data_IF_041351486318
#
_entry.id   IF_041351486318
#
_cell.length_a   1.000
_cell.length_b   1.000
_cell.length_c   1.000
_cell.angle_alpha   90.00
_cell.angle_beta   90.00
_cell.angle_gamma   90.00
#
_symmetry.space_group_name_H-M   'P 1'
#
loop_
_entity.id
_entity.type
_entity.pdbx_description
1 polymer ?
#
# COMPACT_ATOMS: atom_id res chain seq x y z
N UNK A 1 10.14 -1.78 -24.36
CA UNK A 1 9.44 -0.68 -24.96
C UNK A 1 9.56 -0.41 -26.61
N UNK A 2 10.93 -1.05 -26.89
CA UNK A 2 11.47 -1.53 -28.50
C UNK A 2 10.56 -2.30 -29.28
N UNK A 3 10.15 -2.98 -28.82
CA UNK A 3 9.46 -3.98 -29.51
C UNK A 3 8.11 -4.65 -28.73
N UNK A 4 7.40 -3.32 -28.15
CA UNK A 4 6.70 -3.10 -27.88
C UNK A 4 5.28 -3.13 -29.32
N UNK A 5 3.99 -4.17 -28.98
CA UNK A 5 3.18 -4.33 -30.12
C UNK A 5 3.53 -4.59 -31.54
N UNK A 6 5.25 -5.32 -31.16
CA UNK A 6 5.31 -5.20 -32.58
C UNK A 6 5.28 -6.19 -33.77
N UNK A 7 4.27 -7.17 -33.15
CA UNK A 7 3.39 -8.34 -33.95
C UNK A 7 2.29 -7.98 -34.22
N UNK A 8 1.78 -6.78 -33.62
CA UNK A 8 0.44 -5.96 -34.23
C UNK A 8 1.09 -4.90 -34.82
N UNK A 9 1.61 -4.26 -35.01
CA UNK A 9 1.72 -3.42 -35.63
C UNK A 9 2.57 -3.63 -37.24
N UNK A 10 1.61 -2.92 -38.30
CA UNK A 10 2.08 -3.43 -39.49
C UNK A 10 4.01 -2.98 -39.79
N UNK A 11 4.02 -4.23 -40.65
CA UNK A 11 5.54 -4.18 -40.85
C UNK A 11 6.37 -2.96 -42.06
N UNK A 12 5.52 -1.85 -42.32
CA UNK A 12 5.60 -0.63 -43.18
C UNK A 12 5.78 0.44 -42.30
N UNK A 13 5.41 0.19 -41.09
CA UNK A 13 5.49 1.09 -40.52
C UNK A 13 7.04 1.65 -40.23
N UNK A 14 7.38 3.17 -40.15
CA UNK A 14 8.70 3.95 -39.94
C UNK A 14 8.91 3.31 -38.71
N UNK A 15 8.46 3.40 -37.62
CA UNK A 15 8.95 2.63 -35.85
C UNK A 15 8.20 1.73 -35.32
N UNK A 16 9.25 1.11 -34.97
CA UNK A 16 8.38 -0.11 -33.98
C UNK A 16 8.46 0.21 -32.84
N UNK A 17 7.81 -0.09 -31.70
CA UNK A 17 7.76 0.30 -30.77
C UNK A 17 7.87 1.35 -29.81
N UNK A 18 7.46 1.76 -28.63
CA UNK A 18 6.88 3.12 -28.40
C UNK A 18 8.11 4.15 -28.09
N UNK A 19 7.81 5.26 -28.22
CA UNK A 19 8.79 6.64 -27.72
C UNK A 19 10.12 6.45 -28.96
N UNK A 20 10.81 7.41 -28.66
CA UNK A 20 12.20 7.94 -28.93
C UNK A 20 13.58 7.10 -28.06
N UNK A 21 14.23 6.58 -28.16
CA UNK A 21 15.31 6.27 -27.24
C UNK A 21 15.89 7.45 -26.01
N UNK A 22 15.41 8.89 -26.77
CA UNK A 22 15.65 9.64 -25.31
C UNK A 22 14.32 10.01 -24.40
N UNK A 23 13.20 9.99 -24.73
CA UNK A 23 12.04 9.49 -24.46
C UNK A 23 11.70 8.07 -23.48
N UNK A 24 12.28 7.03 -23.90
CA UNK A 24 12.71 5.91 -23.24
C UNK A 24 12.90 5.57 -22.07
N UNK A 25 13.86 6.26 -21.88
CA UNK A 25 14.95 6.60 -20.51
C UNK A 25 14.01 7.39 -19.66
N UNK A 26 13.87 8.39 -20.11
CA UNK A 26 12.88 9.12 -19.12
C UNK A 26 11.54 8.78 -18.20
N UNK A 27 11.37 8.04 -19.38
CA UNK A 27 9.61 7.11 -18.80
C UNK A 27 10.10 6.07 -18.22
N UNK A 28 11.09 5.44 -18.34
CA UNK A 28 11.62 4.67 -17.22
C UNK A 28 12.11 5.03 -16.11
N UNK A 29 12.63 6.39 -15.77
CA UNK A 29 12.91 6.77 -14.70
C UNK A 29 11.72 7.35 -14.03
N UNK A 30 10.85 8.13 -14.62
CA UNK A 30 9.40 8.40 -14.42
C UNK A 30 8.63 7.36 -13.45
N UNK A 31 8.53 6.20 -14.05
CA UNK A 31 7.71 5.07 -13.51
C UNK A 31 8.83 4.79 -11.89
N UNK A 32 10.17 4.43 -12.04
CA UNK A 32 10.98 4.34 -11.13
C UNK A 32 10.49 5.27 -10.15
N UNK A 33 10.44 7.03 -10.21
CA UNK A 33 10.04 7.33 -9.13
C UNK A 33 9.12 7.81 -8.36
N UNK A 34 8.34 7.41 -9.52
CA UNK A 34 6.67 7.58 -9.04
C UNK A 34 6.05 6.00 -7.97
N UNK A 35 7.24 5.16 -8.46
CA UNK A 35 7.01 3.83 -7.36
C UNK A 35 6.13 2.53 -8.02
N UNK A 36 6.23 2.59 -9.58
CA UNK A 36 4.85 1.53 -10.27
C UNK A 36 5.58 0.49 -10.40
N UNK A 37 6.92 0.58 -10.73
CA UNK A 37 8.40 0.19 -10.87
C UNK A 37 9.42 -0.23 -9.94
N UNK A 38 9.97 -0.67 -9.56
CA UNK A 38 11.48 -1.08 -8.87
C UNK A 38 12.49 -1.64 -9.74
N UNK A 39 13.63 -1.34 -9.27
CA UNK A 39 15.15 -1.92 -10.01
C UNK A 39 15.45 -3.13 -9.15
N UNK A 40 15.50 -4.16 -9.59
CA UNK A 40 15.90 -5.37 -9.02
C UNK A 40 17.29 -5.96 -9.69
N UNK A 41 18.49 -5.33 -9.47
CA UNK A 41 19.70 -6.12 -10.59
C UNK A 41 19.64 -5.48 -11.85
N UNK A 42 19.19 -6.03 -12.83
CA UNK A 42 19.16 -5.86 -14.08
C UNK A 42 18.19 -5.81 -14.58
N UNK A 43 17.17 -6.06 -13.49
CA UNK A 43 15.74 -6.09 -14.12
C UNK A 43 14.76 -5.04 -13.77
N UNK A 44 13.38 -4.64 -14.44
CA UNK A 44 12.51 -3.73 -13.66
C UNK A 44 11.66 -4.82 -13.61
N UNK A 45 11.23 -4.73 -12.36
CA UNK A 45 10.16 -5.45 -11.73
C UNK A 45 8.93 -4.66 -11.13
N UNK A 46 7.49 -5.09 -11.39
CA UNK A 46 5.91 -4.00 -11.27
C UNK A 46 5.92 -3.87 -9.99
N UNK A 47 6.02 -2.59 -9.47
CA UNK A 47 5.39 -2.81 -8.12
C UNK A 47 3.78 -3.05 -7.89
N UNK A 48 3.51 -3.62 -6.54
CA UNK A 48 1.80 -3.21 -6.24
C UNK A 48 1.05 -2.68 -6.96
N UNK A 49 1.64 -1.43 -6.34
CA UNK A 49 0.91 -0.08 -7.04
C UNK A 49 1.04 0.20 -8.67
N UNK A 50 1.68 -0.47 -9.20
CA UNK A 50 2.03 -0.09 -10.80
C UNK A 50 1.14 -1.27 -11.12
N UNK A 51 0.78 -2.59 -10.84
CA UNK A 51 0.11 -3.69 -11.03
C UNK A 51 -1.27 -3.33 -10.66
N UNK A 52 -1.92 -2.82 -10.09
CA UNK A 52 -3.05 -1.77 -9.20
C UNK A 52 -3.79 -0.95 -10.74
N UNK A 53 -2.97 -0.34 -10.71
CA UNK A 53 -2.80 1.12 -11.74
C UNK A 53 -3.42 0.50 -12.68
N UNK A 54 -2.77 -0.43 -13.99
CA UNK A 54 -2.71 -1.21 -14.79
C UNK A 54 -4.21 -1.54 -14.54
N UNK A 55 -4.67 -2.41 -13.18
CA UNK A 55 -5.97 -3.53 -13.25
C UNK A 55 -6.88 -2.12 -13.69
N UNK A 56 -6.79 -1.19 -13.25
CA UNK A 56 -7.74 0.10 -13.18
C UNK A 56 -8.07 0.70 -13.98
N UNK A 57 -6.83 1.11 -14.88
CA UNK A 57 -6.98 2.16 -16.66
C UNK A 57 -7.81 1.22 -17.44
N UNK A 58 -8.54 1.94 -18.31
CA UNK A 58 -8.87 1.60 -19.90
C UNK A 58 -8.15 0.98 -20.65
N UNK A 59 -8.72 0.10 -21.19
CA UNK A 59 -7.91 -0.76 -22.26
C UNK A 59 -7.12 -0.41 -23.02
N UNK A 60 -7.97 1.26 -23.56
CA UNK A 60 -7.29 1.71 -24.93
C UNK A 60 -6.38 2.90 -24.16
N UNK A 61 -6.09 2.85 -22.94
CA UNK A 61 -5.09 3.99 -22.60
C UNK A 61 -3.64 2.68 -22.15
N UNK A 62 -3.76 1.72 -22.00
CA UNK A 62 -2.94 0.44 -21.72
C UNK A 62 -2.51 -0.12 -23.37
N UNK A 63 -2.89 0.35 -24.26
CA UNK A 63 -2.66 0.31 -25.74
C UNK A 63 -1.58 0.56 -26.17
N UNK A 64 -0.42 -0.16 -26.97
CA UNK A 64 0.86 0.18 -27.57
C UNK A 64 0.40 0.41 -28.75
N UNK A 65 -0.50 -0.27 -29.51
CA UNK A 65 -1.14 -0.29 -30.92
C UNK A 65 -1.23 1.81 -30.64
N UNK A 66 -2.38 2.09 -30.03
CA UNK A 66 -2.72 3.29 -29.63
C UNK A 66 -1.76 4.25 -29.62
N UNK A 67 -0.83 4.21 -29.26
CA UNK A 67 0.68 4.56 -28.70
C UNK A 67 1.03 4.62 -29.98
N UNK A 68 1.27 3.76 -31.16
CA UNK A 68 2.02 3.68 -32.12
C UNK A 68 1.16 4.78 -33.00
N UNK A 69 -0.01 4.56 -33.62
CA UNK A 69 -1.02 5.20 -34.19
C UNK A 69 -0.68 6.97 -33.52
N UNK A 70 -0.42 7.17 -32.45
CA UNK A 70 -0.68 8.30 -32.48
C UNK A 70 1.31 9.55 -33.00
N UNK A 71 1.58 8.08 -32.66
CA UNK A 71 3.32 8.35 -33.20
C UNK A 71 3.54 8.81 -34.25
N UNK A 72 2.54 7.75 -35.01
CA UNK A 72 2.63 8.15 -37.07
C UNK A 72 1.98 8.74 -37.50
N UNK A 73 0.82 9.60 -36.90
CA UNK A 73 -0.04 10.98 -36.54
C UNK A 73 0.90 12.29 -36.58
N UNK A 74 2.04 12.36 -35.58
CA UNK A 74 2.35 13.12 -34.77
C UNK A 74 4.01 12.73 -36.55
N UNK A 75 4.45 12.22 -36.79
CA UNK A 75 5.22 11.55 -37.95
C UNK A 75 4.39 12.56 -39.31
N UNK A 76 3.35 12.31 -39.50
CA UNK A 76 2.66 12.87 -40.91
C UNK A 76 2.18 14.13 -40.58
N UNK A 77 2.28 14.72 -39.11
CA UNK A 77 1.68 16.19 -38.82
C UNK A 77 3.22 17.07 -39.15
N UNK A 78 3.99 16.27 -38.81
CA UNK A 78 5.72 17.28 -39.01
C UNK A 78 6.46 16.86 -40.28
N UNK A 79 5.69 16.18 -41.50
CA UNK A 79 6.01 16.05 -42.63
C UNK A 79 5.18 16.72 -43.25
N UNK A 80 3.75 17.26 -42.89
CA UNK A 80 2.63 18.36 -43.41
C UNK A 80 1.77 17.57 -43.91
N UNK A 81 1.63 16.28 -43.58
CA UNK A 81 0.75 15.52 -44.64
C UNK A 81 -0.52 14.92 -43.48
N UNK A 82 -0.79 15.39 -42.13
CA UNK A 82 -2.20 16.00 -41.46
C UNK A 82 -1.66 17.31 -40.77
N UNK A 83 -3.44 17.07 -40.91
CA UNK A 83 -3.60 18.67 -40.37
C UNK A 83 -3.69 18.83 -38.39
N UNK A 84 -3.00 19.65 -37.99
CA UNK A 84 -2.94 19.34 -36.38
C UNK A 84 -4.22 19.91 -35.54
N UNK A 85 -5.26 20.14 -36.16
CA UNK A 85 -6.29 20.77 -35.62
C UNK A 85 -6.75 19.43 -35.41
N UNK A 86 -7.13 19.05 -36.21
CA UNK A 86 -7.95 17.50 -36.45
C UNK A 86 -7.33 16.40 -35.35
N UNK A 87 -6.40 16.27 -35.63
CA UNK A 87 -5.62 15.32 -34.71
C UNK A 87 -6.04 15.83 -33.20
N UNK A 88 -5.82 16.58 -32.51
CA UNK A 88 -6.25 17.59 -31.52
C UNK A 88 -7.74 17.70 -31.12
N UNK A 89 -8.62 17.62 -31.99
CA UNK A 89 -9.67 17.42 -31.84
C UNK A 89 -10.18 15.77 -31.17
N UNK A 90 -9.55 14.69 -32.27
CA UNK A 90 -9.69 13.80 -31.80
C UNK A 90 -9.29 13.32 -30.63
N UNK A 91 -8.67 13.54 -30.17
CA UNK A 91 -7.56 13.78 -28.92
C UNK A 91 -8.22 14.41 -27.43
N UNK A 92 -9.32 15.28 -27.74
CA UNK A 92 -10.25 15.75 -27.25
C UNK A 92 -11.70 15.23 -26.79
N UNK A 93 -12.47 14.72 -28.17
CA UNK A 93 -13.44 13.57 -28.26
C UNK A 93 -12.78 12.14 -27.76
N UNK A 94 -11.61 11.62 -27.27
CA UNK A 94 -11.14 10.67 -26.61
C UNK A 94 -11.22 10.43 -25.59
N UNK A 95 -10.74 11.33 -24.65
CA UNK A 95 -10.57 12.22 -23.32
C UNK A 95 -12.08 12.04 -23.04
N UNK A 96 -13.26 13.11 -23.85
CA UNK A 96 -14.68 13.27 -23.24
C UNK A 96 -15.02 11.95 -22.88
N UNK A 97 -14.85 11.15 -23.82
CA UNK A 97 -15.47 9.74 -23.68
C UNK A 97 -14.71 9.19 -23.08
N UNK A 98 -13.54 8.48 -22.17
CA UNK A 98 -12.86 8.21 -21.28
C UNK A 98 -13.46 8.76 -19.87
N UNK A 99 -13.32 10.00 -19.85
CA UNK A 99 -13.73 10.63 -18.58
C UNK A 99 -15.39 10.55 -18.11
N UNK A 100 -16.28 10.55 -19.69
CA UNK A 100 -17.52 10.06 -19.32
C UNK A 100 -17.64 8.78 -19.07
N UNK A 101 -17.35 7.56 -19.47
CA UNK A 101 -17.53 6.09 -19.29
C UNK A 101 -16.66 5.61 -18.15
N UNK A 102 -15.94 6.28 -17.57
CA UNK A 102 -15.00 5.93 -16.20
C UNK A 102 -14.76 6.71 -15.61
N UNK A 103 -16.41 7.71 -15.26
CA UNK A 103 -16.22 8.63 -14.50
C UNK A 103 -16.05 8.36 -12.55
N UNK A 104 -16.19 6.89 -12.41
CA UNK A 104 -15.74 6.07 -11.41
C UNK A 104 -15.19 5.06 -10.88
N UNK A 105 -14.15 5.17 -10.14
CA UNK A 105 -13.52 3.74 -9.72
C UNK A 105 -14.70 2.73 -9.48
N UNK A 106 -14.43 1.55 -9.62
CA UNK A 106 -15.31 0.53 -8.81
C UNK A 106 -15.41 0.35 -7.43
N UNK A 107 -15.97 0.21 -6.63
CA UNK A 107 -15.66 -0.63 -5.50
C UNK A 107 -14.51 -1.36 -5.27
N UNK A 108 -14.08 -2.19 -6.11
CA UNK A 108 -13.43 -3.48 -5.99
C UNK A 108 -12.10 -2.89 -6.54
N UNK A 109 -11.77 -1.61 -7.47
CA UNK A 109 -11.02 -0.81 -8.11
C UNK A 109 -10.50 -0.21 -6.48
N UNK A 110 -11.13 0.58 -6.08
CA UNK A 110 -11.35 1.19 -4.81
C UNK A 110 -10.07 0.59 -3.88
N UNK A 111 -10.81 -1.04 -3.35
CA UNK A 111 -9.70 -1.56 -2.48
C UNK A 111 -8.82 -2.10 -2.96
N UNK A 112 -8.28 -1.96 -4.24
CA UNK A 112 -7.00 -2.44 -4.75
C UNK A 112 -6.01 -1.17 -4.47
N UNK A 113 -6.13 0.11 -4.05
CA UNK A 113 -5.72 1.22 -3.92
C UNK A 113 -5.60 1.38 -2.10
N UNK A 114 -6.57 0.55 -1.52
CA UNK A 114 -6.46 0.71 0.41
C UNK A 114 -5.18 0.62 0.44
N UNK A 115 -5.00 1.14 1.76
CA UNK A 115 -3.72 1.10 2.51
C UNK A 115 -3.38 0.04 2.57
N UNK A 116 -2.47 -1.28 2.43
CA UNK A 116 -1.94 -2.32 3.26
C UNK A 116 -2.21 -2.15 4.62
N UNK A 117 -3.24 -2.51 5.45
CA UNK A 117 -2.72 -2.79 6.77
C UNK A 117 -1.90 -3.81 7.59
N UNK A 118 -0.71 -3.46 7.56
CA UNK A 118 -0.24 -4.62 8.56
C UNK A 118 -0.65 -5.29 9.64
N UNK A 119 -1.07 -6.67 9.32
CA UNK A 119 -1.25 -7.65 10.65
C UNK A 119 0.19 -6.70 11.88
N UNK A 120 -0.68 -6.72 12.72
CA UNK A 120 0.53 -6.52 14.27
C UNK A 120 0.52 -8.00 14.82
N UNK A 121 -0.31 -8.80 14.62
CA UNK A 121 -0.26 -10.13 14.93
C UNK A 121 -1.49 -11.23 14.86
N UNK A 122 -1.60 -11.96 15.08
CA UNK A 122 -2.82 -13.04 15.21
C UNK A 122 -3.45 -12.88 17.03
N UNK A 123 -5.06 -12.77 16.64
CA UNK A 123 -5.71 -12.57 17.28
C UNK A 123 -5.96 -13.44 18.82
N UNK A 124 -5.43 -13.36 20.05
CA UNK A 124 -5.82 -14.64 20.73
C UNK A 124 -7.05 -15.22 20.82
N UNK A 125 -8.52 -14.69 20.30
CA UNK A 125 -9.64 -15.09 20.45
C UNK A 125 -9.44 -16.62 19.36
N UNK A 126 -9.62 -15.78 18.03
CA UNK A 126 -10.12 -16.30 16.98
C UNK A 126 -9.00 -16.42 15.87
N UNK A 127 -8.06 -16.27 16.28
CA UNK A 127 -6.72 -16.36 15.24
C UNK A 127 -6.27 -15.43 14.20
N UNK A 128 -7.74 -14.43 14.07
CA UNK A 128 -7.71 -13.49 12.62
C UNK A 128 -6.71 -12.34 12.65
N UNK A 129 -6.27 -11.86 11.70
CA UNK A 129 -5.06 -10.78 11.50
C UNK A 129 -5.92 -9.66 12.92
N UNK A 130 -4.84 -9.19 13.61
CA UNK A 130 -4.86 -8.03 14.58
C UNK A 130 -4.06 -6.55 13.39
N UNK A 131 -5.03 -5.51 13.44
CA UNK A 131 -4.70 -4.07 12.86
C UNK A 131 -4.76 -2.90 13.64
N UNK A 132 -4.01 -1.90 13.48
CA UNK A 132 -3.95 -1.12 13.81
C UNK A 132 -4.16 0.36 13.04
N UNK A 133 -5.23 0.58 14.36
CA UNK A 133 -6.27 1.98 14.27
C UNK A 133 -4.99 3.11 14.90
N UNK A 134 -5.90 4.38 14.72
CA UNK A 134 -5.69 5.58 15.75
C UNK A 134 -5.62 5.44 16.90
N UNK A 135 -6.33 5.20 17.63
CA UNK A 135 -6.53 4.63 19.05
C UNK A 135 -6.25 3.50 19.28
N UNK A 136 -6.31 2.34 18.82
CA UNK A 136 -6.42 0.80 19.24
C UNK A 136 -5.83 -0.26 18.23
N UNK A 137 -5.81 -1.37 18.74
CA UNK A 137 -5.30 -2.51 17.80
C UNK A 137 -6.28 -3.30 17.69
N UNK A 138 -7.32 -4.15 16.85
CA UNK A 138 -7.96 -4.18 16.93
C UNK A 138 -8.14 -5.80 15.95
N UNK A 139 -9.07 -6.70 16.18
CA UNK A 139 -8.96 -7.89 15.41
C UNK A 139 -9.88 -7.22 13.89
N UNK A 140 -9.82 -8.16 12.82
CA UNK A 140 -10.44 -7.97 11.76
C UNK A 140 -11.70 -8.29 12.02
N UNK A 141 -12.10 -9.08 12.62
CA UNK A 141 -13.51 -9.68 12.77
C UNK A 141 -14.30 -8.87 13.96
N UNK A 142 -14.85 -8.10 13.52
CA UNK A 142 -15.82 -6.96 14.43
C UNK A 142 -16.89 -8.04 15.27
N UNK A 143 -17.41 -9.21 15.13
CA UNK A 143 -17.80 -10.52 16.03
C UNK A 143 -16.97 -10.78 17.14
N UNK A 144 -16.16 -10.93 16.72
CA UNK A 144 -14.76 -11.40 17.94
C UNK A 144 -14.51 -10.03 18.90
N UNK A 145 -14.80 -9.37 18.52
CA UNK A 145 -14.74 -7.71 19.59
C UNK A 145 -13.38 -7.93 20.44
N UNK A 146 -12.50 -8.35 19.68
CA UNK A 146 -10.51 -8.31 20.50
C UNK A 146 -10.64 -6.84 20.50
N UNK A 147 -9.97 -5.96 21.06
CA UNK A 147 -9.72 -4.28 21.03
C UNK A 147 -8.51 -4.24 22.04
N UNK A 148 -7.32 -4.14 21.76
CA UNK A 148 -6.19 -3.42 22.72
C UNK A 148 -6.45 -1.78 22.75
N UNK A 149 -6.61 -1.34 23.51
CA UNK A 149 -6.58 0.69 23.85
C UNK A 149 -5.04 0.87 23.91
N UNK A 150 -4.79 1.93 22.91
CA UNK A 150 -3.17 2.71 23.43
C UNK A 150 -3.68 2.89 24.86
N UNK A 151 -4.73 3.67 24.70
CA UNK A 151 -4.79 4.27 26.32
C UNK A 151 -5.23 3.53 27.53
N UNK A 152 -5.53 2.54 27.43
CA UNK A 152 -6.13 1.68 28.49
C UNK A 152 -5.24 1.95 29.50
N UNK A 153 -6.66 1.88 31.15
CA UNK A 153 -6.53 2.57 32.14
C UNK A 153 -5.41 1.86 32.50
N UNK A 154 -4.83 0.61 32.21
CA UNK A 154 -3.59 0.10 32.66
C UNK A 154 -2.53 0.63 32.70
N UNK A 155 -2.22 1.15 30.93
CA UNK A 155 -1.37 1.59 30.46
C UNK A 155 -1.46 3.28 30.97
N UNK A 156 -1.97 4.08 31.28
CA UNK A 156 -2.24 5.45 31.70
C UNK A 156 -1.93 5.57 33.25
N UNK A 157 -2.83 4.52 34.21
CA UNK A 157 -2.26 4.49 35.32
C UNK A 157 -0.93 4.53 35.98
N UNK A 158 -0.35 3.81 34.96
CA UNK A 158 1.33 3.54 35.03
C UNK A 158 2.67 4.82 34.09
N UNK A 159 2.25 5.37 33.42
CA UNK A 159 2.39 6.53 32.53
C UNK A 159 3.07 6.01 31.44
N UNK A 160 2.54 4.80 30.59
CA UNK A 160 2.40 4.81 29.67
C UNK A 160 1.38 4.17 28.64
N UNK A 161 1.79 4.35 27.42
CA UNK A 161 0.83 4.03 26.00
C UNK A 161 1.17 2.74 25.40
N UNK A 162 0.58 1.80 24.88
CA UNK A 162 0.26 0.95 23.77
C UNK A 162 1.13 1.19 22.84
N UNK A 163 2.52 1.03 22.79
CA UNK A 163 2.60 1.16 21.65
C UNK A 163 2.87 0.15 20.02
N UNK A 164 2.98 0.45 19.38
CA UNK A 164 2.75 -1.08 18.19
C UNK A 164 3.35 -2.32 18.37
N UNK A 165 4.94 -2.03 18.43
CA UNK A 165 6.25 -2.88 18.78
C UNK A 165 5.44 -3.95 20.57
N UNK A 166 5.02 -3.10 21.54
CA UNK A 166 4.68 -4.00 22.71
C UNK A 166 3.10 -4.49 21.81
N UNK A 167 2.36 -3.94 21.24
CA UNK A 167 1.02 -5.28 20.65
C UNK A 167 1.14 -5.94 19.69
N UNK A 168 2.07 -5.82 19.05
CA UNK A 168 3.19 -7.11 18.86
C UNK A 168 3.84 -7.71 19.41
N UNK A 169 4.38 -7.44 20.55
CA UNK A 169 5.43 -9.03 21.11
C UNK A 169 4.40 -9.23 22.04
N UNK A 170 2.89 -9.13 22.57
CA UNK A 170 1.78 -9.28 23.32
C UNK A 170 1.20 -10.17 22.56
N UNK A 171 0.60 -10.17 21.05
CA UNK A 171 0.17 -11.01 20.79
C UNK A 171 0.64 -12.10 20.19
N UNK A 172 2.18 -12.00 19.68
CA UNK A 172 3.20 -12.59 19.34
C UNK A 172 3.70 -13.91 20.39
N UNK A 173 4.15 -13.24 21.75
CA UNK A 173 5.05 -13.88 22.72
C UNK A 173 3.89 -14.12 23.89
N UNK A 174 2.80 -13.13 23.66
CA UNK A 174 2.25 -13.17 25.03
C UNK A 174 2.70 -12.11 26.05
N UNK A 175 3.50 -11.77 25.52
CA UNK A 175 4.71 -10.61 26.95
C UNK A 175 5.10 -9.85 26.04
N UNK A 176 5.51 -8.86 26.90
CA UNK A 176 6.09 -7.48 26.22
C UNK A 176 6.91 -6.84 27.54
N UNK A 177 8.24 -6.90 27.87
CA UNK A 177 9.20 -6.65 28.86
C UNK A 177 8.77 -4.41 29.04
N UNK A 178 8.15 -3.78 29.34
CA UNK A 178 8.19 -2.43 29.72
C UNK A 178 9.29 -2.10 30.68
N UNK A 179 9.89 -1.19 30.62
CA UNK A 179 10.96 -0.23 31.62
C UNK A 179 10.43 0.92 31.57
N UNK A 180 10.40 1.27 33.24
CA UNK A 180 10.13 2.41 33.49
C UNK A 180 8.32 2.80 33.80
N UNK A 181 8.10 1.46 33.97
CA UNK A 181 6.37 1.87 34.32
C UNK A 181 6.07 2.79 36.12
N UNK A 182 5.25 3.86 35.93
CA UNK A 182 5.19 4.21 37.31
C UNK A 182 4.23 3.27 38.24
N UNK A 183 5.06 3.68 39.94
CA UNK A 183 3.78 3.20 40.65
C UNK A 183 3.61 3.81 41.49
N UNK A 184 2.24 4.18 41.57
CA UNK A 184 1.82 5.76 42.29
C UNK A 184 1.75 4.92 43.95
N UNK A 185 1.81 3.42 44.22
CA UNK A 185 1.29 2.80 45.87
C UNK A 185 3.01 3.17 45.83
N UNK A 186 4.62 3.08 45.75
CA UNK A 186 5.47 2.87 45.76
C UNK A 186 6.39 4.49 45.21
N UNK A 187 5.62 5.33 44.53
CA UNK A 187 6.11 7.02 44.17
C UNK A 187 7.38 6.56 43.30
N UNK A 188 8.05 5.73 42.81
CA UNK A 188 8.83 5.32 42.10
C UNK A 188 8.54 3.91 40.54
N UNK A 189 9.50 4.55 39.59
CA UNK A 189 9.37 4.19 38.57
C UNK A 189 10.12 2.38 38.42
N UNK A 190 9.82 1.47 37.51
CA UNK A 190 9.90 0.20 38.10
C UNK A 190 9.78 -0.67 36.16
N UNK A 191 10.66 -1.48 36.13
CA UNK A 191 10.64 -2.30 35.05
C UNK A 191 9.73 -3.45 35.48
N UNK A 192 8.95 -4.66 34.28
CA UNK A 192 8.48 -5.36 34.55
C UNK A 192 8.18 -5.88 33.12
N UNK A 193 7.42 -7.47 33.10
CA UNK A 193 7.07 -7.84 31.95
C UNK A 193 5.35 -7.72 31.94
N UNK A 194 4.64 -7.21 31.03
CA UNK A 194 3.19 -7.56 30.72
C UNK A 194 3.27 -8.53 29.99
N UNK A 195 2.48 -9.23 30.80
CA UNK A 195 1.64 -10.44 30.07
C UNK A 195 0.33 -10.41 29.86
N UNK A 196 0.01 -10.72 28.81
CA UNK A 196 -1.71 -10.81 27.96
C UNK A 196 -2.62 -11.33 28.52
N UNK A 197 -3.25 -11.41 29.41
CA UNK A 197 -4.64 -12.18 30.09
C UNK A 197 -5.69 -12.31 29.76
N UNK A 198 -6.20 -12.19 28.20
CA UNK A 198 -7.62 -12.13 27.44
C UNK A 198 -8.35 -12.93 28.24
N UNK A 199 -9.57 -13.08 28.92
CA UNK A 199 -10.34 -13.78 29.08
C UNK A 199 -11.79 -13.92 28.43
N UNK A 200 -11.73 -13.12 27.47
CA UNK A 200 -12.86 -13.05 26.51
C UNK A 200 -14.23 -12.11 26.78
N UNK A 201 -13.76 -11.18 27.95
CA UNK A 201 -14.44 -9.76 28.26
C UNK A 201 -14.22 -9.15 27.29
N UNK A 202 -15.02 -7.83 27.58
CA UNK A 202 -15.60 -6.42 26.87
C UNK A 202 -13.80 -6.06 27.45
N UNK A 203 -13.23 -5.82 28.42
CA UNK A 203 -11.80 -5.29 28.52
C UNK A 203 -10.72 -6.22 28.53
N UNK A 204 -9.83 -6.24 27.81
CA UNK A 204 -8.37 -7.03 28.13
C UNK A 204 -7.21 -6.74 29.64
N UNK A 205 -7.39 -7.84 30.30
CA UNK A 205 -6.45 -8.05 31.70
C UNK A 205 -4.96 -8.27 31.46
N UNK A 206 -4.48 -7.13 32.00
CA UNK A 206 -2.80 -7.48 31.67
C UNK A 206 -2.55 -7.82 33.65
N UNK A 207 -1.35 -9.17 32.98
CA UNK A 207 -0.80 -9.27 34.91
C UNK A 207 1.18 -8.43 34.16
N UNK A 208 1.60 -8.49 35.50
CA UNK A 208 2.85 -8.38 35.62
C UNK A 208 3.45 -9.01 36.41
N UNK A 209 4.45 -9.71 35.46
CA UNK A 209 5.61 -10.37 36.34
C UNK A 209 7.20 -9.51 36.55
N UNK A 210 7.51 -9.72 37.39
CA UNK A 210 8.30 -8.69 38.06
C UNK A 210 10.00 -9.70 37.62
N UNK A 211 10.98 -9.60 37.32
CA UNK A 211 11.87 -10.24 36.85
C UNK A 211 12.46 -10.45 38.15
N UNK A 212 12.81 -12.13 38.37
CA UNK A 212 13.80 -12.31 39.29
C UNK A 212 14.88 -11.46 39.60
N UNK A 213 15.03 -10.86 40.28
CA UNK A 213 16.55 -10.69 40.62
C UNK A 213 17.72 -11.95 41.10
N UNK A 214 18.56 -12.21 40.11
CA UNK A 214 19.50 -12.80 40.68
C UNK A 214 20.32 -12.09 41.82
N UNK A 215 20.09 -12.60 43.04
CA UNK A 215 20.59 -11.74 44.20
C UNK A 215 22.17 -12.59 43.93
N UNK A 216 23.20 -12.18 43.50
CA UNK A 216 24.25 -11.75 43.55
C UNK A 216 25.05 -12.39 45.35
#
# INVERSE_FOLDING_TARGET
MEHAGKDDIPDEAERKGLGTPATRAAIIEKLVTAGFVERKGKSLIPTKAGINLVTVLPEPLTSPMLTAEWEQKLTEIAKGGADPDTFMDGIRTMVQEIVSTYSCISEDGKKLFAPEKESIGACPRCGQPVYEGKKNFACSDRSCGFVLWKNDRFWMSRKKELTKKMAADLLKKGRTNVKGMWSEKKQTAYDAAVILCDKGGRYIDFKLEFPKNKRS
#
